data_IF_598213544770
#
_entry.id   IF_598213544770
#
_cell.length_a   1.000
_cell.length_b   1.000
_cell.length_c   1.000
_cell.angle_alpha   90.00
_cell.angle_beta   90.00
_cell.angle_gamma   90.00
#
_symmetry.space_group_name_H-M   'P 1'
#
loop_
_entity.id
_entity.type
_entity.pdbx_description
1 polymer ?
#
# COMPACT_ATOMS: atom_id res chain seq x y z
N UNK A 1 -3.99 -16.94 -6.43
CA UNK A 1 -3.91 -16.09 -5.52
C UNK A 1 -2.67 -15.65 -5.44
N UNK A 2 -1.27 -15.64 -5.61
CA UNK A 2 -0.43 -14.89 -6.13
C UNK A 2 -0.62 -13.62 -7.28
N UNK A 3 -1.40 -13.78 -8.00
CA UNK A 3 -2.21 -12.82 -8.95
C UNK A 3 -2.97 -11.46 -8.42
N UNK A 4 -3.67 -11.64 -7.37
CA UNK A 4 -4.82 -10.84 -6.92
C UNK A 4 -3.56 -10.05 -5.62
N UNK A 5 -3.28 -10.46 -4.73
CA UNK A 5 -1.78 -9.77 -4.48
C UNK A 5 -0.84 -9.04 -4.76
N UNK A 6 -0.31 -9.48 -6.43
CA UNK A 6 0.07 -8.69 -7.24
C UNK A 6 -0.35 -7.59 -7.99
N UNK A 7 -1.75 -7.95 -8.13
CA UNK A 7 -2.42 -6.73 -8.17
C UNK A 7 -2.94 -5.43 -7.52
N UNK A 8 -3.12 -5.95 -6.06
CA UNK A 8 -3.25 -5.09 -5.31
C UNK A 8 -2.17 -4.48 -4.45
N UNK A 9 -1.08 -5.16 -4.81
CA UNK A 9 0.21 -4.59 -4.49
C UNK A 9 0.60 -3.37 -5.44
N UNK A 10 -0.06 -2.96 -6.59
CA UNK A 10 0.11 -2.00 -7.43
C UNK A 10 -0.04 -0.72 -7.63
N UNK A 11 -0.96 -1.01 -6.41
CA UNK A 11 -1.99 0.32 -6.25
C UNK A 11 -1.71 0.76 -4.97
N UNK A 12 -0.91 0.46 -3.96
CA UNK A 12 -0.15 0.74 -3.00
C UNK A 12 0.71 1.19 -2.42
N UNK A 13 1.76 0.74 -3.42
CA UNK A 13 3.13 0.93 -3.66
C UNK A 13 3.14 1.44 -5.00
N UNK A 14 2.64 2.72 -5.86
CA UNK A 14 3.05 3.06 -6.55
C UNK A 14 4.98 3.69 -6.56
N UNK A 15 5.98 2.90 -7.22
CA UNK A 15 7.27 3.08 -6.94
C UNK A 15 7.51 4.29 -6.80
N UNK A 16 7.94 4.95 -5.45
CA UNK A 16 8.00 6.74 -5.62
C UNK A 16 8.85 6.65 -6.00
N UNK A 17 9.51 7.33 -7.56
CA UNK A 17 9.60 7.97 -8.51
C UNK A 17 10.07 8.87 -8.07
N UNK A 18 11.03 9.83 -8.05
CA UNK A 18 10.91 11.20 -7.52
C UNK A 18 11.19 12.06 -9.04
N UNK A 19 10.01 12.01 -9.63
CA UNK A 19 9.90 12.47 -11.11
C UNK A 19 8.59 13.33 -10.82
N UNK A 20 8.08 14.44 -11.40
CA UNK A 20 7.32 15.48 -11.07
C UNK A 20 6.45 14.71 -11.98
N UNK A 21 6.55 14.35 -13.41
CA UNK A 21 5.32 13.48 -14.11
C UNK A 21 5.04 12.34 -13.42
N UNK A 22 4.78 12.06 -12.44
CA UNK A 22 4.27 10.65 -11.79
C UNK A 22 3.97 11.55 -10.45
N UNK A 23 2.31 11.21 -10.99
CA UNK A 23 1.30 11.19 -10.00
C UNK A 23 1.41 10.61 -8.70
N UNK A 24 1.24 10.97 -7.72
CA UNK A 24 0.73 12.77 -7.74
C UNK A 24 1.95 13.33 -6.94
N UNK A 25 2.92 13.24 -7.19
CA UNK A 25 4.35 13.88 -7.10
C UNK A 25 4.48 15.65 -7.64
N UNK A 26 3.80 15.55 -8.65
CA UNK A 26 4.35 17.13 -8.98
C UNK A 26 3.09 18.17 -7.80
N UNK A 27 1.96 17.56 -7.20
CA UNK A 27 1.33 18.45 -6.29
C UNK A 27 1.97 19.26 -4.84
N UNK A 28 2.92 18.14 -4.86
CA UNK A 28 3.86 18.44 -3.86
C UNK A 28 5.32 19.25 -3.97
N UNK A 29 6.00 18.67 -4.71
CA UNK A 29 7.14 18.87 -4.85
C UNK A 29 7.45 19.35 -6.60
N UNK A 30 7.68 21.04 -6.47
CA UNK A 30 7.81 21.21 -8.12
C UNK A 30 8.97 20.68 -9.10
N UNK A 31 10.00 20.67 -8.34
CA UNK A 31 11.24 20.25 -8.92
C UNK A 31 11.40 18.36 -8.62
N UNK A 32 11.97 18.25 -10.24
CA UNK A 32 12.29 16.59 -9.15
C UNK A 32 13.82 16.73 -8.62
N UNK A 33 14.07 15.39 -7.90
CA UNK A 33 15.38 15.05 -6.93
C UNK A 33 14.92 15.15 -5.36
N UNK A 34 13.20 15.87 -5.00
CA UNK A 34 13.39 15.80 -3.62
C UNK A 34 12.17 14.73 -3.31
N UNK A 35 12.46 14.18 -2.08
CA UNK A 35 11.71 13.14 -1.96
C UNK A 35 10.20 13.73 -0.93
N UNK A 36 9.27 12.74 -0.69
CA UNK A 36 7.85 12.90 -0.08
C UNK A 36 8.45 12.59 1.00
N UNK A 37 7.88 13.28 1.84
CA UNK A 37 7.96 13.20 3.64
C UNK A 37 6.87 12.21 3.48
N UNK A 38 7.12 11.84 5.10
CA UNK A 38 6.06 10.49 5.78
C UNK A 38 4.69 11.22 5.47
N UNK A 39 4.53 12.71 5.79
CA UNK A 39 3.10 13.29 6.14
C UNK A 39 2.40 12.97 4.47
N UNK A 40 3.20 13.14 3.66
CA UNK A 40 2.91 13.67 2.59
C UNK A 40 2.05 11.91 2.22
N UNK A 41 2.55 11.42 2.24
CA UNK A 41 2.29 9.73 1.78
C UNK A 41 0.95 9.89 2.79
N UNK A 42 0.76 10.35 3.96
CA UNK A 42 -0.53 10.19 4.78
C UNK A 42 -1.75 11.41 4.18
N UNK A 43 -1.54 12.23 3.63
CA UNK A 43 -2.50 13.47 2.54
C UNK A 43 -2.82 13.08 1.14
N UNK A 44 -1.66 12.10 0.64
CA UNK A 44 -2.14 11.10 -0.15
C UNK A 44 -3.13 9.68 -0.51
N UNK A 45 -2.94 9.45 0.64
CA UNK A 45 -3.74 8.09 0.82
C UNK A 45 -5.22 9.23 2.06
N UNK A 46 -5.05 10.17 2.87
CA UNK A 46 -6.77 10.58 3.10
C UNK A 46 -7.09 11.16 1.40
N UNK A 47 -6.69 11.47 0.41
CA UNK A 47 -7.05 12.13 -1.02
C UNK A 47 -7.95 10.93 -1.23
N UNK A 48 -7.24 9.86 -1.76
CA UNK A 48 -7.44 8.54 -2.14
C UNK A 48 -8.89 7.81 -1.29
N UNK A 49 -8.79 7.99 -0.63
CA UNK A 49 -9.85 7.67 0.54
C UNK A 49 -11.40 8.43 0.09
N UNK A 50 -11.35 9.72 0.51
CA UNK A 50 -12.10 10.69 0.36
C UNK A 50 -12.64 10.73 -1.13
N UNK A 51 -11.72 10.61 -2.36
CA UNK A 51 -11.81 10.55 -3.96
C UNK A 51 -12.67 8.72 -3.97
N UNK A 52 -12.35 7.83 -3.26
CA UNK A 52 -13.20 6.56 -3.06
C UNK A 52 -14.84 6.98 -2.15
N UNK A 53 -14.77 7.33 -1.37
CA UNK A 53 -16.22 7.21 -0.91
C UNK A 53 -16.72 8.57 -1.94
N UNK A 54 -16.29 9.20 -2.36
CA UNK A 54 -17.16 10.52 -3.37
C UNK A 54 -17.73 9.89 -4.48
N UNK A 55 -17.21 8.88 -5.14
CA UNK A 55 -17.39 7.97 -6.30
C UNK A 55 -17.75 6.44 -5.97
N UNK A 56 -18.29 6.55 -4.71
CA UNK A 56 -18.91 4.97 -4.00
C UNK A 56 -18.43 4.01 -4.55
N UNK A 57 -16.52 4.22 -4.89
CA UNK A 57 -15.71 3.00 -5.54
C UNK A 57 -15.09 2.46 -3.84
N UNK A 58 -14.25 1.26 -4.27
CA UNK A 58 -13.76 0.06 -2.59
C UNK A 58 -12.34 0.79 -2.48
N UNK A 59 -12.48 1.54 -1.88
CA UNK A 59 -11.18 1.97 -1.36
C UNK A 59 -9.91 0.63 -1.57
N UNK A 60 -8.48 0.98 -1.15
CA UNK A 60 -7.49 -0.10 -1.70
C UNK A 60 -6.51 0.02 -0.65
N UNK A 61 -5.89 -0.56 0.76
CA UNK A 61 -6.53 -1.73 0.74
C UNK A 61 -7.93 -1.79 1.77
N UNK A 62 -8.59 -2.33 1.11
CA UNK A 62 -10.16 -2.63 1.61
C UNK A 62 -9.93 -3.65 2.69
N UNK A 63 -10.83 -4.19 4.12
CA UNK A 63 -10.63 -4.78 5.22
C UNK A 63 -10.42 -6.36 4.32
N UNK A 64 -10.97 -6.86 3.23
CA UNK A 64 -10.28 -8.03 2.95
C UNK A 64 -9.21 -8.37 2.65
N UNK A 65 -8.28 -7.23 1.95
CA UNK A 65 -6.99 -7.03 1.64
C UNK A 65 -5.94 -7.28 2.67
N UNK A 66 -6.71 -6.65 3.61
CA UNK A 66 -6.01 -6.36 5.43
C UNK A 66 -5.90 -7.55 6.08
N UNK A 67 -6.84 -8.40 5.80
CA UNK A 67 -7.21 -9.71 6.51
C UNK A 67 -6.53 -10.88 5.72
N UNK A 68 -6.18 -10.52 4.45
CA UNK A 68 -4.70 -11.37 3.79
C UNK A 68 -3.35 -10.71 4.25
N UNK A 69 -3.65 -10.03 4.44
CA UNK A 69 -1.95 -9.68 5.27
C UNK A 69 -1.60 -9.75 6.38
N UNK A 70 -3.01 -9.51 7.33
CA UNK A 70 -3.03 -10.02 9.00
C UNK A 70 -2.61 -11.50 8.94
N UNK A 71 -3.14 -12.33 8.53
CA UNK A 71 -3.17 -14.03 8.00
C UNK A 71 -1.45 -14.05 7.93
N UNK A 72 -0.96 -13.23 6.97
CA UNK A 72 0.84 -13.40 6.67
C UNK A 72 1.34 -13.08 8.00
N UNK A 73 1.28 -11.71 8.48
CA UNK A 73 1.76 -11.41 9.59
C UNK A 73 1.18 -12.09 10.93
N UNK A 74 0.82 -12.83 10.81
CA UNK A 74 0.36 -13.73 11.97
C UNK A 74 1.06 -15.71 11.66
N UNK A 75 0.89 -15.79 10.79
CA UNK A 75 1.53 -16.80 9.75
C UNK A 75 3.35 -16.72 10.26
N UNK A 76 3.77 -15.32 10.09
CA UNK A 76 5.24 -15.49 10.20
C UNK A 76 5.75 -14.97 12.26
N UNK A 77 4.56 -14.70 12.63
CA UNK A 77 4.90 -14.79 14.20
C UNK A 77 4.62 -16.38 15.00
N UNK A 78 3.96 -17.05 14.13
CA UNK A 78 3.83 -18.58 14.50
C UNK A 78 4.90 -19.51 14.14
N UNK A 79 5.39 -19.12 12.61
CA UNK A 79 6.27 -19.79 12.50
C UNK A 79 7.28 -19.60 13.46
N UNK A 80 8.25 -18.37 14.16
CA UNK A 80 9.03 -18.04 15.15
C UNK A 80 8.86 -18.86 16.33
N UNK A 81 7.33 -19.07 16.57
CA UNK A 81 7.05 -19.96 17.83
C UNK A 81 7.24 -21.12 17.66
N UNK A 82 7.33 -21.70 16.38
CA UNK A 82 7.28 -22.83 15.76
C UNK A 82 8.90 -23.37 15.44
N UNK A 83 9.80 -23.04 16.24
CA UNK A 83 11.76 -22.92 15.98
C UNK A 83 11.79 -22.96 14.23
N UNK A 84 11.04 -21.43 13.91
CA UNK A 84 10.96 -21.12 12.17
C UNK A 84 10.46 -22.47 11.44
N UNK A 85 9.53 -23.37 11.94
CA UNK A 85 8.80 -23.77 10.51
C UNK A 85 8.22 -23.39 9.55
N UNK A 86 7.85 -23.95 8.53
CA UNK A 86 7.20 -23.66 7.32
C UNK A 86 5.70 -23.10 7.54
N UNK A 87 5.24 -22.16 7.30
CA UNK A 87 3.69 -22.28 7.35
C UNK A 87 2.83 -22.07 5.88
N UNK A 88 2.13 -22.72 5.79
CA UNK A 88 1.22 -22.46 4.76
C UNK A 88 0.00 -22.20 4.76
N UNK A 89 -0.67 -21.37 3.94
CA UNK A 89 -1.75 -20.21 3.77
C UNK A 89 -2.52 -20.65 2.72
#
# INVERSE_FOLDING_TARGET
MVDTISRGFRSSERRQRTDTDHPPFGAFVPAPGHQLGFGDLKTIEAAELLAAIRDGVQAYPSMQDALGFERVIHAIADSARQECARITL
#
